data_IF_310095227336
#
_entry.id   IF_310095227336
#
_cell.length_a   1.000
_cell.length_b   1.000
_cell.length_c   1.000
_cell.angle_alpha   90.00
_cell.angle_beta   90.00
_cell.angle_gamma   90.00
#
_symmetry.space_group_name_H-M   'P 1'
#
loop_
_entity.id
_entity.type
_entity.pdbx_description
1 polymer ?
#
# COMPACT_ATOMS: atom_id res chain seq x y z
N UNK A 1 11.93 -12.92 -1.76
CA UNK A 1 10.35 -12.62 -1.59
C UNK A 1 11.08 -11.87 -0.02
N UNK A 2 10.37 -10.42 0.47
CA UNK A 2 9.93 -9.30 1.22
C UNK A 2 9.29 -9.81 1.97
N UNK A 3 9.04 -9.74 3.31
CA UNK A 3 8.20 -9.18 4.13
C UNK A 3 7.96 -8.02 5.04
N UNK A 4 6.92 -7.30 4.68
CA UNK A 4 6.76 -5.97 5.68
C UNK A 4 5.95 -6.28 6.64
N UNK A 5 5.40 -4.64 7.36
CA UNK A 5 4.79 -4.64 8.80
C UNK A 5 4.28 -3.36 8.42
N UNK A 6 2.71 -3.47 8.39
CA UNK A 6 1.92 -2.03 8.45
C UNK A 6 2.09 -1.78 10.41
N UNK A 7 1.95 -0.51 10.24
CA UNK A 7 1.68 0.31 11.74
C UNK A 7 1.41 1.74 11.95
N UNK A 8 0.34 1.14 12.84
CA UNK A 8 -0.34 2.97 13.06
C UNK A 8 0.35 3.80 13.79
N UNK A 9 0.99 4.83 13.70
CA UNK A 9 1.70 5.44 14.77
C UNK A 9 0.61 6.98 15.13
N UNK A 10 0.56 6.84 16.53
CA UNK A 10 -0.17 7.98 16.93
C UNK A 10 0.44 9.36 17.11
N UNK A 11 1.86 8.89 17.50
CA UNK A 11 2.24 9.77 17.77
C UNK A 11 4.05 10.00 17.17
N UNK A 12 3.99 11.00 16.27
CA UNK A 12 5.27 10.73 15.06
C UNK A 12 7.23 10.71 15.83
N UNK A 13 7.06 11.01 17.07
CA UNK A 13 7.97 10.23 18.06
C UNK A 13 8.16 9.12 17.97
N UNK A 14 7.21 8.04 18.29
CA UNK A 14 6.91 7.00 18.42
C UNK A 14 7.66 5.89 17.01
N UNK A 15 7.89 6.58 16.01
CA UNK A 15 8.04 5.99 14.60
C UNK A 15 10.08 4.84 14.82
N UNK A 16 10.79 6.07 15.35
CA UNK A 16 12.04 5.21 15.72
C UNK A 16 12.05 4.49 16.53
N UNK A 17 11.39 4.14 17.49
CA UNK A 17 11.06 2.92 18.38
C UNK A 17 10.40 2.04 17.39
N UNK A 18 8.78 1.84 16.93
CA UNK A 18 8.66 1.40 16.86
C UNK A 18 8.91 0.57 15.52
N UNK A 19 9.62 1.52 14.42
CA UNK A 19 10.14 0.54 13.02
C UNK A 19 11.41 -0.10 13.55
N UNK A 20 12.29 0.62 14.76
CA UNK A 20 13.31 -0.28 15.22
C UNK A 20 13.07 -1.49 15.33
N UNK A 21 11.49 -1.74 16.82
CA UNK A 21 11.46 -2.90 16.94
C UNK A 21 11.08 -3.80 15.75
N UNK A 22 10.74 -3.62 14.30
CA UNK A 22 10.32 -4.08 13.53
C UNK A 22 11.15 -4.58 12.81
N UNK A 23 12.90 -3.85 12.48
CA UNK A 23 13.84 -4.13 12.19
C UNK A 23 14.60 -5.23 12.79
N UNK A 24 14.25 -5.29 13.96
CA UNK A 24 15.41 -6.13 15.33
C UNK A 24 14.36 -7.13 14.98
N UNK A 25 13.45 -7.50 14.62
CA UNK A 25 12.27 -8.64 14.38
C UNK A 25 12.35 -9.11 12.59
N UNK A 26 13.32 -8.64 12.22
CA UNK A 26 13.70 -8.97 11.31
C UNK A 26 12.49 -8.53 9.35
N UNK A 27 11.66 -7.68 10.06
CA UNK A 27 10.89 -7.31 8.66
C UNK A 27 11.53 -6.54 7.23
N UNK A 28 11.86 -6.82 6.22
CA UNK A 28 12.44 -6.10 5.23
C UNK A 28 12.25 -4.50 4.79
N UNK A 29 11.10 -4.57 5.32
CA UNK A 29 9.90 -2.93 5.40
C UNK A 29 9.17 -2.84 6.46
N UNK A 30 8.80 -1.49 6.71
CA UNK A 30 7.77 -0.96 7.02
C UNK A 30 6.88 -0.07 6.60
N UNK A 31 5.64 0.53 6.99
CA UNK A 31 5.00 1.64 6.37
C UNK A 31 4.01 2.12 7.63
N UNK A 32 4.09 3.53 7.42
CA UNK A 32 3.19 4.10 7.98
C UNK A 32 1.97 4.83 6.96
N UNK A 33 0.26 4.97 7.03
CA UNK A 33 -0.27 5.16 5.91
C UNK A 33 -1.18 6.59 6.92
N UNK A 34 -1.72 7.27 5.64
CA UNK A 34 -2.42 8.55 6.48
C UNK A 34 -3.88 8.13 6.73
N UNK A 35 -4.03 8.10 8.00
CA UNK A 35 -5.33 8.35 8.04
C UNK A 35 -5.57 9.37 9.07
N UNK A 36 -5.71 9.83 10.58
CA UNK A 36 -5.97 10.79 11.35
C UNK A 36 -4.37 11.71 11.07
N UNK A 37 -3.51 11.07 10.99
CA UNK A 37 -1.65 11.75 11.56
C UNK A 37 -1.40 11.98 9.75
N UNK A 38 -0.52 12.84 9.63
CA UNK A 38 0.46 12.46 8.05
C UNK A 38 1.78 11.24 8.00
N UNK A 39 1.81 11.05 7.33
CA UNK A 39 2.76 9.65 7.27
C UNK A 39 4.01 9.63 7.12
N UNK A 40 4.27 10.51 6.77
CA UNK A 40 6.17 11.20 6.78
C UNK A 40 6.54 11.14 7.84
N UNK A 41 5.91 11.72 8.71
CA UNK A 41 6.38 12.31 10.64
C UNK A 41 7.34 11.14 10.63
N UNK A 42 6.53 10.38 11.35
CA UNK A 42 6.83 9.13 11.98
C UNK A 42 8.35 8.73 11.07
N UNK A 43 8.10 8.86 9.92
CA UNK A 43 9.68 7.93 8.60
C UNK A 43 10.70 8.94 8.86
N UNK A 44 10.72 10.53 9.51
CA UNK A 44 11.83 10.94 9.99
C UNK A 44 12.40 10.26 11.01
N UNK A 45 11.87 9.81 11.82
CA UNK A 45 12.55 9.04 13.54
C UNK A 45 13.01 7.60 12.91
N UNK A 46 11.93 7.11 11.93
CA UNK A 46 12.15 5.68 11.87
C UNK A 46 13.77 5.76 10.91
N UNK A 47 13.87 6.59 9.82
CA UNK A 47 14.86 6.92 9.28
C UNK A 47 16.59 6.84 10.36
N UNK A 48 16.11 7.77 11.40
CA UNK A 48 17.53 7.85 12.03
C UNK A 48 17.58 6.74 13.10
N UNK A 49 17.05 5.71 13.70
CA UNK A 49 16.66 4.80 14.32
C UNK A 49 16.73 3.53 14.00
N UNK A 50 16.49 3.15 12.57
CA UNK A 50 16.99 2.21 11.62
C UNK A 50 18.26 2.14 10.58
N UNK A 51 18.51 0.54 10.61
CA UNK A 51 19.82 0.79 9.53
C UNK A 51 19.48 -0.26 8.36
N UNK A 52 19.09 -0.93 8.68
CA UNK A 52 18.60 -1.86 7.12
C UNK A 52 17.20 -2.15 6.92
N UNK A 53 16.10 -1.82 7.29
CA UNK A 53 14.84 -2.14 6.81
C UNK A 53 14.72 -0.84 5.74
N UNK A 54 13.59 -1.16 4.99
CA UNK A 54 12.98 0.02 4.07
C UNK A 54 11.61 0.86 4.62
N UNK A 55 11.99 1.71 4.19
CA UNK A 55 10.66 2.83 4.63
C UNK A 55 9.49 3.31 3.56
N UNK A 56 8.12 3.18 4.17
CA UNK A 56 7.43 3.08 2.84
C UNK A 56 6.42 4.11 3.92
N UNK A 57 5.49 4.61 2.84
CA UNK A 57 4.17 5.43 3.00
C UNK A 57 3.74 3.97 2.28
N UNK A 58 2.24 3.60 2.73
CA UNK A 58 1.43 2.43 2.31
C UNK A 58 -0.01 3.42 2.42
N UNK A 59 -0.53 4.42 2.58
CA UNK A 59 -0.43 4.93 1.40
C UNK A 59 -0.49 6.99 1.74
N UNK A 60 0.52 7.72 1.67
CA UNK A 60 0.40 9.02 1.11
C UNK A 60 -0.61 9.13 0.01
N UNK A 61 -1.91 10.38 0.84
CA UNK A 61 -2.88 10.78 -0.12
C UNK A 61 -2.41 11.62 -1.38
N UNK A 62 -1.89 11.12 -2.14
CA UNK A 62 -1.27 11.78 -3.33
C UNK A 62 -2.09 12.95 -4.17
N UNK A 63 -3.40 13.08 -4.61
CA UNK A 63 -4.29 14.28 -4.81
C UNK A 63 -4.42 15.66 -3.43
N UNK A 64 -4.50 15.22 -2.36
CA UNK A 64 -4.36 16.05 -1.42
C UNK A 64 -2.65 16.88 -1.68
N UNK A 65 -2.15 16.62 -2.26
CA UNK A 65 -0.62 17.26 -2.54
C UNK A 65 0.09 17.59 -4.15
N UNK A 66 1.05 18.54 -4.13
CA UNK A 66 1.66 18.73 -5.81
C UNK A 66 3.01 18.00 -5.52
N UNK A 67 3.31 17.52 -7.07
CA UNK A 67 4.48 17.18 -7.39
C UNK A 67 5.40 17.10 -6.50
N UNK A 68 5.70 18.32 -6.59
CA UNK A 68 6.98 19.16 -5.94
C UNK A 68 7.15 18.68 -4.94
N UNK A 69 6.14 19.08 -3.66
CA UNK A 69 6.21 18.46 -2.42
C UNK A 69 6.15 17.21 -2.44
N UNK A 70 6.05 16.26 -2.80
CA UNK A 70 6.23 15.05 -2.81
C UNK A 70 7.37 14.82 -3.09
N UNK A 71 8.27 15.27 -4.21
CA UNK A 71 9.64 15.15 -5.06
C UNK A 71 10.58 15.10 -3.64
N UNK A 72 10.50 16.57 -3.02
CA UNK A 72 10.85 17.10 -1.54
C UNK A 72 11.02 16.12 -0.83
N UNK A 73 9.79 15.89 -0.16
CA UNK A 73 9.89 15.06 0.83
C UNK A 73 10.90 13.53 0.54
N UNK A 74 10.20 13.09 -0.89
CA UNK A 74 10.61 11.82 -0.77
C UNK A 74 12.42 11.67 -1.10
N UNK A 75 12.45 12.68 -1.83
CA UNK A 75 14.46 13.41 -1.77
C UNK A 75 14.71 12.83 -0.52
N UNK A 76 14.29 14.05 0.50
CA UNK A 76 14.91 14.03 2.07
C UNK A 76 14.59 13.04 2.34
N UNK A 77 13.68 12.13 2.69
CA UNK A 77 13.76 10.67 2.96
C UNK A 77 14.58 9.87 2.73
N UNK A 78 14.44 9.65 1.28
CA UNK A 78 15.37 9.00 0.75
C UNK A 78 17.24 9.62 1.34
N UNK A 79 17.86 10.56 1.41
CA UNK A 79 18.59 11.10 1.91
C UNK A 79 19.08 10.52 3.34
N UNK A 80 17.87 11.02 4.38
CA UNK A 80 17.86 10.76 5.63
C UNK A 80 18.25 9.04 5.81
N UNK A 81 17.47 7.96 5.05
CA UNK A 81 16.93 6.63 5.09
C UNK A 81 18.55 5.86 4.50
N UNK A 82 19.51 6.78 3.66
CA UNK A 82 20.06 6.60 3.26
C UNK A 82 19.85 5.12 2.14
N UNK A 83 18.96 5.81 1.27
CA UNK A 83 18.27 5.15 0.21
C UNK A 83 17.46 4.26 0.54
N UNK A 84 16.65 3.92 1.18
CA UNK A 84 15.74 2.81 1.70
C UNK A 84 14.63 3.15 1.76
N UNK A 85 14.36 4.31 1.98
CA UNK A 85 12.77 5.38 0.80
C UNK A 85 12.14 4.70 0.02
N UNK A 86 10.94 4.44 0.32
CA UNK A 86 9.58 4.25 -0.83
C UNK A 86 8.60 5.03 -0.69
N UNK A 87 8.59 5.84 -1.93
CA UNK A 87 7.56 6.75 -1.87
C UNK A 87 5.98 6.06 -2.17
N UNK A 88 5.38 5.27 -1.10
CA UNK A 88 4.07 4.79 -2.04
C UNK A 88 2.67 5.81 -1.68
N UNK A 89 1.87 5.77 -2.91
CA UNK A 89 1.00 7.14 -3.27
C UNK A 89 -0.47 6.65 -3.02
N UNK A 90 -1.62 7.28 -2.75
CA UNK A 90 -2.47 6.46 -3.50
C UNK A 90 -3.80 8.00 -3.68
N UNK A 91 -4.46 7.38 -4.65
CA UNK A 91 -5.48 8.89 -4.77
C UNK A 91 -6.55 9.08 -4.20
N UNK A 92 -6.88 7.78 -3.23
CA UNK A 92 -8.25 8.37 -1.98
C UNK A 92 -9.41 8.03 -2.80
N UNK A 93 -10.64 8.19 -2.30
CA UNK A 93 -11.98 8.50 -2.71
C UNK A 93 -12.05 10.01 -2.83
N UNK A 94 -13.18 10.18 -4.03
CA UNK A 94 -13.72 11.15 -4.05
C UNK A 94 -13.61 12.18 -2.59
N UNK A 95 -14.98 11.67 -2.07
CA UNK A 95 -15.28 12.32 -1.04
C UNK A 95 -14.66 13.16 -0.15
N UNK A 96 -13.12 12.35 0.35
CA UNK A 96 -12.06 12.78 1.05
C UNK A 96 -11.46 13.90 0.02
N UNK A 97 -11.21 13.59 -1.22
CA UNK A 97 -10.21 14.79 -1.80
C UNK A 97 -11.12 16.18 -1.72
N UNK A 98 -12.53 15.85 -2.02
CA UNK A 98 -13.26 17.24 -2.32
C UNK A 98 -13.68 17.88 -1.00
N UNK A 99 -14.12 16.76 -0.13
CA UNK A 99 -14.59 17.49 1.12
C UNK A 99 -13.73 17.71 2.28
N UNK A 100 -12.96 16.87 2.30
CA UNK A 100 -12.05 16.83 3.31
C UNK A 100 -10.28 17.98 3.39
N UNK A 101 -10.16 17.32 1.99
CA UNK A 101 -9.04 17.83 1.73
C UNK A 101 -9.30 19.28 0.86
N UNK A 102 -10.48 19.35 0.02
CA UNK A 102 -10.99 21.02 -0.53
C UNK A 102 -9.86 20.92 -1.71
N UNK A 103 -9.96 20.05 -2.38
CA UNK A 103 -8.93 19.68 -3.72
C UNK A 103 -9.75 18.48 -5.27
N UNK A 104 -9.52 19.51 -5.91
CA UNK A 104 -10.34 19.14 -7.35
C UNK A 104 -10.11 17.71 -7.54
N UNK A 105 -10.96 16.68 -7.72
CA UNK A 105 -11.29 15.38 -8.87
C UNK A 105 -11.63 14.97 -10.28
N UNK A 106 -10.58 14.67 -10.52
CA UNK A 106 -10.82 14.67 -12.19
C UNK A 106 -9.55 12.99 -12.80
N UNK A 107 -10.30 11.84 -13.43
CA UNK A 107 -9.79 11.21 -14.56
C UNK A 107 -8.96 10.44 -13.26
N UNK A 108 -8.97 9.73 -12.50
CA UNK A 108 -8.18 9.83 -10.82
C UNK A 108 -7.08 8.64 -11.82
N UNK A 109 -6.72 7.50 -12.96
CA UNK A 109 -6.11 6.98 -13.49
C UNK A 109 -4.97 7.81 -13.92
N UNK A 110 -5.16 8.37 -15.42
CA UNK A 110 -4.58 9.64 -15.84
C UNK A 110 -3.57 10.25 -15.00
N UNK A 111 -4.40 11.17 -13.98
CA UNK A 111 -3.58 12.32 -13.30
C UNK A 111 -3.17 11.52 -11.90
N UNK A 112 -2.98 9.98 -11.61
CA UNK A 112 -1.77 9.72 -10.72
C UNK A 112 -0.22 9.05 -12.27
N UNK A 113 -0.92 8.83 -13.00
CA UNK A 113 0.45 8.50 -14.28
C UNK A 113 1.10 10.33 -14.48
N UNK A 114 0.23 11.09 -14.71
CA UNK A 114 1.02 12.52 -14.77
C UNK A 114 1.52 12.71 -13.18
N UNK A 115 1.05 12.55 -12.44
CA UNK A 115 1.82 12.74 -10.91
C UNK A 115 3.03 12.09 -10.59
N UNK A 116 2.75 10.38 -10.85
CA UNK A 116 4.18 10.53 -10.67
C UNK A 116 5.49 10.35 -11.99
N UNK A 117 4.76 10.47 -12.98
CA UNK A 117 6.18 11.23 -14.43
C UNK A 117 6.22 12.78 -13.71
N UNK A 118 5.49 13.76 -13.11
CA UNK A 118 5.90 14.83 -12.70
C UNK A 118 6.97 14.63 -11.86
N UNK A 119 6.98 13.92 -10.66
CA UNK A 119 7.48 13.34 -9.26
C UNK A 119 8.94 13.09 -10.04
N UNK A 120 9.27 11.85 -10.95
CA UNK A 120 10.13 10.89 -11.44
C UNK A 120 10.98 12.02 -12.41
N UNK A 121 10.29 12.94 -13.20
CA UNK A 121 11.11 14.28 -13.98
C UNK A 121 11.63 15.21 -13.28
N UNK A 122 11.05 15.68 -12.05
CA UNK A 122 11.68 16.52 -10.70
C UNK A 122 13.04 16.01 -10.46
N UNK A 123 12.72 14.47 -9.68
CA UNK A 123 13.78 13.83 -9.12
C UNK A 123 15.04 13.84 -10.18
N UNK A 124 14.76 13.00 -11.33
CA UNK A 124 15.35 13.15 -12.56
C UNK A 124 16.30 14.61 -12.58
N UNK A 125 15.51 15.79 -12.67
CA UNK A 125 16.23 16.79 -13.41
C UNK A 125 17.35 17.35 -11.69
N UNK A 126 17.42 16.94 -10.63
CA UNK A 126 18.01 17.20 -9.44
C UNK A 126 19.07 15.97 -9.31
N UNK A 127 18.94 15.00 -10.11
CA UNK A 127 20.01 13.51 -10.32
C UNK A 127 20.94 13.73 -11.15
N UNK A 128 20.49 14.59 -12.27
CA UNK A 128 21.35 14.62 -13.06
C UNK A 128 21.78 16.08 -13.57
N UNK A 129 21.37 16.75 -13.57
CA UNK A 129 21.23 18.31 -13.68
C UNK A 129 20.56 18.88 -14.85
N UNK A 130 19.91 17.81 -15.53
CA UNK A 130 18.90 18.30 -16.48
C UNK A 130 18.23 19.20 -16.35
N UNK A 131 17.48 19.87 -17.49
CA UNK A 131 16.32 20.99 -17.45
C UNK A 131 15.50 20.23 -17.46
N UNK A 132 14.42 20.24 -15.92
CA UNK A 132 13.47 20.12 -15.79
C UNK A 132 12.27 21.03 -16.75
N UNK A 133 11.71 19.69 -17.65
CA UNK A 133 10.58 19.83 -18.26
C UNK A 133 9.73 18.79 -18.13
N UNK A 134 8.65 19.38 -17.65
CA UNK A 134 7.52 18.17 -17.63
C UNK A 134 5.91 19.17 -17.99
N UNK A 135 4.92 18.61 -19.10
CA UNK A 135 3.75 19.27 -19.58
C UNK A 135 3.26 17.85 -19.53
N UNK A 136 2.65 17.80 -18.41
CA UNK A 136 1.54 16.83 -18.82
C UNK A 136 0.33 17.92 -18.27
N UNK A 137 -1.02 16.23 -19.19
CA UNK A 137 -2.43 17.50 -19.11
C UNK A 137 -2.62 18.18 -17.41
N UNK A 138 -1.95 17.33 -16.47
CA UNK A 138 -2.68 17.74 -15.37
C UNK A 138 -1.31 18.65 -14.33
N UNK A 139 -0.24 18.10 -14.59
CA UNK A 139 1.09 19.16 -13.92
C UNK A 139 2.00 19.44 -15.26
N UNK A 140 2.53 21.00 -14.64
CA UNK A 140 3.45 21.23 -15.47
C UNK A 140 4.78 22.07 -14.49
N UNK A 141 5.89 21.14 -14.80
CA UNK A 141 6.85 21.73 -13.70
C UNK A 141 8.33 22.19 -15.19
N UNK A 142 8.06 23.69 -15.00
CA UNK A 142 9.16 23.86 -16.10
C UNK A 142 10.49 24.75 -15.64
N UNK A 143 10.13 24.93 -14.70
CA UNK A 143 11.08 25.82 -13.94
C UNK A 143 11.93 25.15 -12.20
N UNK A 144 13.13 25.47 -12.76
CA UNK A 144 14.22 25.21 -11.64
C UNK A 144 15.55 26.11 -11.73
N UNK A 145 15.69 26.58 -10.65
CA UNK A 145 16.36 27.24 -10.40
C UNK A 145 17.58 27.15 -9.49
N UNK A 146 18.97 27.28 -9.48
CA UNK A 146 19.81 26.96 -8.39
C UNK A 146 19.84 26.37 -6.97
N UNK A 147 19.08 27.34 -6.90
CA UNK A 147 18.86 27.83 -5.10
C UNK A 147 18.16 26.83 -4.77
N UNK A 148 17.24 26.03 -5.32
CA UNK A 148 15.89 25.43 -5.45
C UNK A 148 16.15 23.50 -5.45
N UNK A 149 17.64 24.20 -6.49
CA UNK A 149 18.13 22.60 -6.86
C UNK A 149 19.19 22.20 -5.91
N UNK A 150 18.45 20.38 -5.13
CA UNK A 150 19.42 20.21 -4.26
C UNK A 150 20.61 19.26 -4.47
N UNK A 151 20.76 19.08 -5.82
CA UNK A 151 21.97 18.48 -6.49
C UNK A 151 21.24 17.18 -6.55
N UNK A 152 22.83 15.91 -6.79
CA UNK A 152 22.26 14.25 -7.21
C UNK A 152 21.89 13.96 -5.60
N UNK A 153 21.22 13.13 -5.58
CA UNK A 153 20.99 12.48 -4.21
C UNK A 153 22.92 11.05 -4.19
N UNK A 154 23.17 10.69 -3.28
CA UNK A 154 24.22 10.19 -2.98
C UNK A 154 23.83 8.46 -2.91
N UNK A 155 22.42 8.72 -2.77
CA UNK A 155 21.75 7.20 -2.89
C UNK A 155 20.96 7.04 -3.94
N UNK A 156 20.70 7.99 -4.93
CA UNK A 156 19.96 7.78 -5.52
C UNK A 156 18.50 8.02 -5.86
N UNK A 157 17.27 7.93 -6.94
CA UNK A 157 16.03 8.29 -7.12
C UNK A 157 15.53 7.22 -6.03
N UNK A 158 14.59 7.57 -5.16
CA UNK A 158 13.62 6.52 -4.44
C UNK A 158 12.66 5.78 -5.40
N UNK A 159 12.32 4.70 -4.98
CA UNK A 159 11.06 4.50 -5.61
C UNK A 159 10.17 4.48 -5.11
N UNK A 160 9.09 4.68 -6.48
CA UNK A 160 7.53 5.00 -6.67
C UNK A 160 6.26 3.72 -6.23
N UNK A 161 5.86 3.96 -5.29
CA UNK A 161 4.52 2.79 -5.68
C UNK A 161 3.53 3.45 -5.70
N UNK A 162 2.42 2.53 -6.00
CA UNK A 162 1.12 3.22 -6.00
C UNK A 162 0.38 1.88 -5.97
N UNK A 163 -0.97 2.70 -4.73
CA UNK A 163 -2.13 1.78 -4.48
C UNK A 163 -2.76 1.70 -5.94
N UNK A 164 -3.23 0.69 -6.35
CA UNK A 164 -4.90 -0.09 -7.10
C UNK A 164 -5.19 -0.78 -6.82
N UNK A 165 -6.21 -0.99 -7.63
CA UNK A 165 -7.59 -1.79 -6.94
C UNK A 165 -8.27 -2.50 -8.87
N UNK A 166 -8.63 -1.25 -9.54
CA UNK A 166 -9.39 -1.70 -10.31
C UNK A 166 -8.53 -1.55 -11.88
N UNK A 167 -9.11 -1.91 -12.93
CA UNK A 167 -7.81 -2.35 -14.24
C UNK A 167 -7.37 -0.72 -14.86
N UNK A 168 -8.05 0.44 -14.58
CA UNK A 168 -7.34 1.41 -15.40
C UNK A 168 -6.35 2.06 -15.25
N UNK A 169 -6.49 1.86 -13.00
CA UNK A 169 -5.43 2.59 -12.37
C UNK A 169 -4.42 1.57 -12.67
N UNK A 170 -4.50 0.13 -12.27
CA UNK A 170 -3.27 -0.32 -12.46
C UNK A 170 -2.53 -0.61 -13.96
N UNK A 171 -2.78 -0.30 -14.80
CA UNK A 171 -2.44 -0.11 -16.09
C UNK A 171 -1.40 1.43 -16.18
N UNK A 172 -2.34 2.20 -15.30
CA UNK A 172 -1.69 3.65 -15.79
C UNK A 172 -0.28 3.65 -14.55
N UNK A 173 -0.36 2.58 -13.34
CA UNK A 173 0.71 2.52 -12.23
C UNK A 173 1.88 1.48 -13.13
N UNK A 174 1.57 0.94 -13.51
CA UNK A 174 2.44 0.01 -14.30
C UNK A 174 3.55 0.37 -15.65
N UNK A 175 2.55 1.80 -15.93
CA UNK A 175 3.06 2.42 -17.05
C UNK A 175 4.33 3.35 -16.45
N UNK A 176 4.23 3.83 -15.43
CA UNK A 176 5.18 5.06 -14.83
C UNK A 176 5.23 4.62 -13.10
N UNK A 177 5.13 4.09 -12.44
CA UNK A 177 5.33 3.74 -10.86
C UNK A 177 6.41 2.62 -10.93
N UNK A 178 6.99 2.20 -10.01
CA UNK A 178 8.30 1.09 -10.03
C UNK A 178 7.58 0.24 -9.17
N UNK A 179 6.21 0.41 -8.64
CA UNK A 179 5.93 -1.10 -8.10
C UNK A 179 3.86 -0.12 -7.52
N UNK A 180 3.09 -1.44 -7.42
CA UNK A 180 1.80 -1.34 -7.44
C UNK A 180 1.73 -2.00 -5.71
N UNK A 181 1.15 -1.44 -4.77
CA UNK A 181 0.53 -1.92 -3.31
C UNK A 181 -0.75 -2.25 -3.90
N UNK A 182 -1.21 -3.64 -3.74
CA UNK A 182 -2.22 -4.34 -3.76
C UNK A 182 -2.92 -4.29 -2.20
N UNK A 183 -4.25 -3.43 -2.63
CA UNK A 183 -4.94 -3.28 -1.43
C UNK A 183 -5.66 -4.68 -0.99
N UNK A 184 -5.61 -5.00 0.51
CA UNK A 184 -5.78 -6.38 1.36
C UNK A 184 -7.10 -6.54 0.94
N UNK A 185 -7.69 -5.93 0.05
CA UNK A 185 -8.97 -6.41 -0.43
C UNK A 185 -9.26 -6.86 -1.73
N UNK A 186 -8.64 -7.67 -2.04
CA UNK A 186 -7.95 -8.22 -3.55
C UNK A 186 -7.58 -9.64 -2.88
N UNK A 187 -8.72 -10.68 -3.25
CA UNK A 187 -8.18 -12.34 -3.15
C UNK A 187 -7.24 -12.79 -4.28
N UNK A 188 -6.53 -13.77 -3.92
CA UNK A 188 -5.25 -14.60 -4.83
C UNK A 188 -6.38 -14.72 -6.47
N UNK A 189 -7.44 -14.70 -6.45
CA UNK A 189 -8.23 -14.97 -8.11
C UNK A 189 -7.85 -13.33 -8.56
N UNK A 190 -8.29 -12.42 -7.64
CA UNK A 190 -8.70 -11.03 -8.16
C UNK A 190 -7.29 -10.55 -8.74
N UNK A 191 -6.24 -10.91 -8.19
CA UNK A 191 -5.01 -10.70 -8.36
C UNK A 191 -4.05 -11.45 -9.46
N UNK A 192 -4.85 -13.24 -9.80
CA UNK A 192 -4.01 -13.33 -10.97
C UNK A 192 -5.42 -13.12 -12.17
N UNK A 193 -6.46 -13.12 -12.19
CA UNK A 193 -6.99 -12.87 -12.90
C UNK A 193 -7.86 -11.33 -13.82
N UNK A 194 -7.09 -10.44 -13.15
CA UNK A 194 -7.36 -8.91 -12.98
C UNK A 194 -6.21 -8.14 -12.85
N UNK A 195 -5.51 -8.40 -11.67
CA UNK A 195 -4.34 -7.23 -11.46
C UNK A 195 -3.32 -7.65 -12.44
N UNK A 196 -2.69 -9.16 -12.25
CA UNK A 196 -1.51 -9.33 -12.62
C UNK A 196 -1.59 -9.55 -14.75
N UNK A 197 -2.58 -9.47 -15.26
CA UNK A 197 -3.02 -9.21 -16.50
C UNK A 197 -2.78 -7.22 -17.38
N UNK A 198 -3.22 -7.11 -16.03
CA UNK A 198 -3.34 -5.24 -16.18
C UNK A 198 -1.91 -4.39 -16.12
N UNK A 199 -0.97 -5.29 -15.12
CA UNK A 199 0.00 -5.05 -14.96
C UNK A 199 1.06 -5.24 -16.12
N UNK A 200 0.85 -6.50 -16.57
CA UNK A 200 2.06 -6.77 -17.96
C UNK A 200 1.43 -6.17 -19.29
N UNK A 201 0.13 -5.86 -19.41
CA UNK A 201 -0.62 -4.94 -20.49
C UNK A 201 0.09 -3.90 -20.11
N UNK A 202 0.17 -2.61 -18.87
CA UNK A 202 0.75 -1.66 -18.90
C UNK A 202 2.48 -1.94 -18.91
N UNK A 203 2.40 -2.41 -18.74
CA UNK A 203 4.31 -3.08 -19.15
C UNK A 203 4.60 -2.66 -20.36
N UNK A 204 4.18 -3.92 -21.14
CA UNK A 204 4.02 -3.49 -22.33
C UNK A 204 4.03 -2.33 -23.12
N UNK A 205 3.07 -1.64 -22.78
CA UNK A 205 2.82 -0.77 -23.45
C UNK A 205 3.34 0.65 -23.44
N UNK A 206 4.08 0.39 -22.39
CA UNK A 206 5.62 0.90 -22.02
C UNK A 206 6.66 0.87 -22.13
N UNK A 207 7.05 -0.28 -23.03
CA UNK A 207 8.13 -0.99 -22.91
C UNK A 207 8.92 -1.27 -21.84
N UNK A 208 8.68 -1.35 -21.06
CA UNK A 208 9.04 -1.77 -19.31
C UNK A 208 9.11 -3.49 -19.33
N UNK A 209 10.11 -3.87 -18.51
CA UNK A 209 10.43 -5.44 -18.11
C UNK A 209 9.40 -5.84 -16.77
N UNK A 210 9.18 -7.09 -16.99
CA UNK A 210 8.47 -7.19 -15.47
C UNK A 210 9.03 -7.51 -14.20
N UNK A 211 10.39 -7.51 -14.26
CA UNK A 211 11.50 -7.82 -13.52
C UNK A 211 11.91 -6.39 -12.44
N UNK A 212 11.70 -5.26 -13.87
CA UNK A 212 11.81 -4.03 -13.13
C UNK A 212 10.30 -3.10 -12.51
N UNK A 213 9.38 -4.15 -12.17
CA UNK A 213 8.35 -3.33 -11.34
C UNK A 213 8.02 -4.27 -10.05
N UNK A 214 7.69 -4.02 -9.22
CA UNK A 214 7.43 -4.64 -8.05
C UNK A 214 6.13 -4.69 -7.66
N UNK A 215 5.89 -6.18 -7.39
CA UNK A 215 4.09 -6.02 -6.63
C UNK A 215 3.87 -6.45 -5.81
N UNK A 216 3.37 -5.25 -4.51
CA UNK A 216 3.09 -5.18 -2.61
C UNK A 216 1.88 -5.82 -2.33
N UNK A 217 1.58 -7.31 -1.80
CA UNK A 217 0.48 -7.62 -1.41
C UNK A 217 0.41 -7.29 -0.27
N UNK A 218 -0.44 -6.94 0.33
CA UNK A 218 -1.44 -6.86 1.44
C UNK A 218 -2.41 -7.52 1.58
N UNK A 219 -2.38 -8.17 2.77
CA UNK A 219 -3.33 -9.75 3.35
C UNK A 219 -3.32 -9.30 4.38
N UNK A 220 -5.09 -9.54 4.62
CA UNK A 220 -5.92 -9.45 5.77
C UNK A 220 -5.22 -10.65 6.55
N UNK A 221 -4.97 -10.61 7.61
CA UNK A 221 -4.61 -11.99 8.95
C UNK A 221 -5.75 -12.07 9.67
N UNK A 222 -5.78 -13.20 10.16
CA UNK A 222 -6.21 -13.35 11.66
C UNK A 222 -5.32 -14.36 12.91
N UNK A 223 -4.87 -13.99 13.65
CA UNK A 223 -4.51 -15.13 14.53
C UNK A 223 -4.62 -14.42 15.89
N UNK A 224 -4.46 -15.21 16.98
CA UNK A 224 -4.12 -14.93 18.48
C UNK A 224 -3.86 -15.90 18.99
N UNK A 225 -3.32 -15.36 20.32
CA UNK A 225 -2.35 -16.13 21.56
C UNK A 225 -3.30 -17.72 21.87
N UNK A 226 -4.87 -17.53 22.07
CA UNK A 226 -5.09 -18.08 22.93
C UNK A 226 -6.72 -18.31 21.27
N UNK A 227 -8.13 -18.80 22.77
CA UNK A 227 -9.14 -19.14 21.51
C UNK A 227 -10.20 -17.30 21.87
N UNK A 228 -9.63 -16.86 22.79
CA UNK A 228 -10.51 -15.27 22.97
C UNK A 228 -9.83 -14.46 22.20
N UNK A 229 -8.63 -14.40 21.60
CA UNK A 229 -7.81 -13.34 21.38
C UNK A 229 -8.02 -13.64 19.28
N UNK A 230 -7.90 -14.92 19.62
CA UNK A 230 -8.94 -15.53 18.25
C UNK A 230 -10.10 -15.35 17.87
N UNK A 231 -10.92 -15.53 18.85
CA UNK A 231 -12.55 -15.07 17.93
C UNK A 231 -12.37 -13.44 17.53
N UNK A 232 -11.48 -12.87 18.43
CA UNK A 232 -11.89 -11.17 18.59
C UNK A 232 -10.72 -11.06 16.69
N UNK A 233 -10.08 -11.38 16.34
CA UNK A 233 -9.00 -11.55 15.42
C UNK A 233 -10.08 -12.13 14.39
N UNK A 234 -10.63 -13.06 14.43
CA UNK A 234 -11.57 -13.70 13.50
C UNK A 234 -12.47 -12.45 13.10
N UNK A 235 -13.17 -11.90 14.45
CA UNK A 235 -14.04 -11.01 14.22
C UNK A 235 -13.93 -9.47 13.44
N UNK A 236 -12.62 -9.08 13.67
CA UNK A 236 -12.07 -8.23 13.71
C UNK A 236 -11.72 -8.53 11.95
N UNK A 237 -11.60 -9.46 11.10
CA UNK A 237 -11.36 -10.02 9.97
C UNK A 237 -12.84 -9.48 9.31
N UNK A 238 -13.62 -10.38 9.38
CA UNK A 238 -15.28 -10.06 9.41
C UNK A 238 -15.76 -8.80 9.33
N UNK A 239 -15.20 -7.42 10.30
CA UNK A 239 -16.08 -6.74 10.19
C UNK A 239 -14.74 -5.90 8.64
N UNK A 240 -13.62 -6.20 9.45
CA UNK A 240 -12.98 -5.28 8.10
C UNK A 240 -13.38 -5.80 6.11
N UNK A 241 -13.81 -6.69 6.04
CA UNK A 241 -14.20 -7.40 5.08
C UNK A 241 -15.91 -6.83 4.76
N UNK A 242 -16.57 -6.84 5.59
CA UNK A 242 -17.78 -6.03 5.40
C UNK A 242 -17.84 -4.73 5.09
N UNK A 243 -16.51 -3.85 5.89
CA UNK A 243 -16.26 -2.74 5.57
C UNK A 243 -16.16 -2.56 4.39
N UNK A 244 -14.85 -3.14 3.74
CA UNK A 244 -14.60 -3.03 2.13
C UNK A 244 -15.36 -3.33 1.42
N UNK A 245 -15.83 -4.66 1.34
CA UNK A 245 -17.31 -5.36 0.65
C UNK A 245 -18.17 -4.16 0.66
N UNK A 246 -18.73 -2.99 1.39
CA UNK A 246 -19.51 -1.85 1.59
C UNK A 246 -19.06 -1.24 0.31
N UNK A 247 -18.11 -1.15 -0.09
CA UNK A 247 -17.32 0.49 -0.70
C UNK A 247 -17.51 -0.09 -2.50
N UNK A 248 -18.32 0.85 -2.93
CA UNK A 248 -18.70 0.61 -4.50
C UNK A 248 -17.70 0.20 -5.56
N UNK A 249 -16.29 0.99 -4.82
CA UNK A 249 -15.22 0.92 -5.88
C UNK A 249 -14.50 -0.70 -5.62
N UNK A 250 -14.97 -1.29 -4.77
CA UNK A 250 -14.94 -2.79 -4.61
C UNK A 250 -15.24 -3.87 -5.04
N UNK A 251 -16.74 -3.31 -5.90
CA UNK A 251 -17.79 -3.95 -6.22
C UNK A 251 -16.94 -5.37 -6.96
N UNK A 252 -16.19 -4.79 -8.21
CA UNK A 252 -15.34 -5.48 -9.00
C UNK A 252 -14.89 -6.43 -8.58
N UNK A 253 -14.20 -6.60 -7.32
CA UNK A 253 -13.43 -8.15 -6.95
C UNK A 253 -14.55 -8.92 -6.16
N UNK A 254 -15.72 -8.64 -5.96
CA UNK A 254 -16.70 -9.43 -5.18
C UNK A 254 -17.18 -9.82 -6.49
N UNK A 255 -17.44 -9.73 -7.60
CA UNK A 255 -17.79 -9.93 -8.70
C UNK A 255 -16.88 -11.40 -9.43
N UNK A 256 -15.58 -11.22 -9.19
CA UNK A 256 -14.57 -12.27 -9.12
C UNK A 256 -15.70 -13.69 -8.69
N UNK A 257 -16.18 -13.49 -7.52
CA UNK A 257 -16.67 -14.28 -6.74
C UNK A 257 -18.39 -14.65 -6.56
N UNK A 258 -18.95 -14.11 -7.84
CA UNK A 258 -20.46 -14.28 -7.85
C UNK A 258 -20.98 -13.44 -6.28
N UNK A 259 -20.26 -12.65 -5.39
CA UNK A 259 -20.79 -12.24 -4.42
C UNK A 259 -21.68 -10.35 -4.68
N UNK A 260 -21.69 -10.49 -5.75
CA UNK A 260 -22.53 -9.34 -6.04
C UNK A 260 -23.64 -8.60 -5.32
N UNK A 261 -24.38 -9.35 -4.85
CA UNK A 261 -25.75 -8.89 -4.18
C UNK A 261 -25.18 -8.80 -2.81
N UNK A 262 -24.27 -9.57 -2.37
CA UNK A 262 -23.58 -8.98 -0.91
C UNK A 262 -23.15 -7.80 -0.89
N UNK A 263 -22.57 -7.33 -2.27
CA UNK A 263 -22.03 -5.86 -2.00
C UNK A 263 -23.04 -4.78 -1.89
N UNK A 264 -24.02 -5.02 -2.43
CA UNK A 264 -25.23 -4.18 -2.18
C UNK A 264 -25.49 -3.90 -0.99
N UNK A 265 -26.13 -4.98 -0.07
CA UNK A 265 -26.86 -5.12 0.86
C UNK A 265 -25.83 -4.40 1.35
N UNK A 266 -24.28 -4.71 2.14
CA UNK A 266 -23.80 -4.08 2.76
C UNK A 266 -23.63 -2.61 2.87
N UNK A 267 -23.64 -2.65 1.20
CA UNK A 267 -23.56 -0.63 1.21
C UNK A 267 -24.82 -0.23 2.16
N UNK A 268 -25.90 -0.84 1.57
CA UNK A 268 -27.11 -0.25 2.51
C UNK A 268 -27.17 -0.37 3.57
N UNK A 269 -27.02 -1.51 4.16
CA UNK A 269 -25.77 -1.42 5.66
C UNK A 269 -25.47 -0.48 6.13
N UNK A 270 -24.32 0.03 5.52
CA UNK A 270 -22.93 1.30 5.77
C UNK A 270 -24.00 2.33 6.07
N UNK A 271 -24.39 2.50 5.11
CA UNK A 271 -25.49 3.96 5.01
C UNK A 271 -26.65 4.36 6.14
N UNK A 272 -27.06 2.59 6.51
CA UNK A 272 -28.14 3.08 8.18
C UNK A 272 -27.62 2.91 8.94
N UNK A 273 -25.83 3.01 9.42
CA UNK A 273 -25.00 2.44 10.57
C UNK A 273 -24.93 1.48 11.04
N UNK A 274 -25.26 0.01 10.03
CA UNK A 274 -25.47 -1.08 11.05
C UNK A 274 -24.93 -1.65 10.68
N UNK A 275 -23.50 -1.44 11.54
CA UNK A 275 -22.07 -1.71 11.70
C UNK A 275 -22.00 -3.18 12.11
N UNK A 276 -22.80 -3.61 13.36
CA UNK A 276 -22.53 -5.08 13.20
C UNK A 276 -22.99 -6.19 13.00
N UNK A 277 -24.18 -5.97 11.95
CA UNK A 277 -25.16 -6.50 11.34
C UNK A 277 -24.04 -6.89 9.60
N UNK A 278 -23.41 -5.73 9.47
CA UNK A 278 -22.71 -5.74 8.21
C UNK A 278 -21.28 -7.11 8.27
N UNK A 279 -21.25 -7.15 9.65
CA UNK A 279 -20.13 -8.16 10.30
C UNK A 279 -20.56 -9.06 10.18
N UNK A 280 -21.97 -9.53 10.95
CA UNK A 280 -22.63 -10.95 11.09
C UNK A 280 -23.23 -11.45 9.54
N UNK A 281 -23.45 -10.54 8.52
CA UNK A 281 -23.32 -10.71 7.22
C UNK A 281 -22.36 -11.71 6.11
N UNK A 282 -21.03 -11.09 6.40
CA UNK A 282 -20.16 -11.54 6.36
C UNK A 282 -20.01 -13.48 7.05
N UNK A 283 -19.65 -14.76 5.85
CA UNK A 283 -20.47 -16.06 6.39
C UNK A 283 -18.99 -16.67 6.13
N UNK A 284 -18.23 -17.96 6.62
CA UNK A 284 -17.01 -18.34 6.73
C UNK A 284 -16.37 -18.42 5.11
N UNK A 285 -17.46 -18.56 3.87
CA UNK A 285 -16.88 -18.35 2.50
C UNK A 285 -16.57 -17.38 2.08
N UNK A 286 -17.17 -16.34 2.73
CA UNK A 286 -16.47 -15.01 2.05
C UNK A 286 -15.84 -14.57 3.28
N UNK A 287 -15.25 -14.93 4.37
CA UNK A 287 -14.33 -14.92 5.00
C UNK A 287 -13.38 -15.32 4.83
N UNK A 288 -12.87 -16.72 4.16
CA UNK A 288 -11.82 -16.98 3.81
C UNK A 288 -11.20 -17.01 2.20
N UNK A 289 -12.38 -16.26 1.63
CA UNK A 289 -12.22 -15.68 0.53
C UNK A 289 -10.94 -14.43 0.87
N UNK A 290 -11.17 -13.91 1.73
CA UNK A 290 -10.82 -12.57 1.60
C UNK A 290 -9.30 -12.58 2.37
N UNK A 291 -9.58 -13.04 3.30
CA UNK A 291 -9.03 -13.25 5.06
C UNK A 291 -8.04 -14.39 5.10
N UNK A 292 -6.65 -14.85 5.55
CA UNK A 292 -6.00 -15.61 6.52
C UNK A 292 -5.95 -15.94 7.24
N UNK A 293 -6.57 -16.94 7.88
CA UNK A 293 -6.70 -17.51 9.39
C UNK A 293 -6.50 -18.67 10.14
N UNK A 294 -5.59 -18.23 11.27
CA UNK A 294 -5.29 -19.64 11.71
C UNK A 294 -4.86 -19.22 13.10
N UNK A 295 -5.27 -20.82 14.21
CA UNK A 295 -4.39 -20.45 15.17
C UNK A 295 -2.62 -20.51 15.70
N UNK A 296 -2.21 -21.22 14.48
CA UNK A 296 -1.04 -21.63 14.37
C UNK A 296 -0.22 -20.81 13.08
N UNK A 297 0.93 -20.38 14.12
CA UNK A 297 1.77 -19.51 12.82
C UNK A 297 2.32 -19.97 11.17
N UNK A 298 2.40 -21.06 11.89
CA UNK A 298 3.14 -22.07 10.94
C UNK A 298 2.13 -22.31 9.48
N UNK A 299 0.72 -22.71 10.25
CA UNK A 299 -0.44 -23.41 9.10
C UNK A 299 -0.62 -21.71 8.32
N UNK A 300 -0.45 -20.69 9.31
CA UNK A 300 -1.03 -19.27 8.44
C UNK A 300 -0.13 -18.62 8.18
N UNK A 301 1.63 -19.10 7.77
CA UNK A 301 2.29 -18.55 7.05
C UNK A 301 2.39 -19.78 5.75
N UNK A 302 1.87 -20.65 5.98
CA UNK A 302 2.19 -21.78 4.65
C UNK A 302 0.72 -21.30 4.06
N UNK A 303 -0.41 -20.70 4.56
CA UNK A 303 -2.00 -20.82 3.79
C UNK A 303 -1.29 -19.43 3.28
N UNK A 304 -0.61 -18.45 3.39
CA UNK A 304 -0.30 -17.21 3.05
C UNK A 304 0.80 -17.66 1.79
N UNK A 305 1.97 -18.33 1.85
CA UNK A 305 2.74 -19.09 0.11
C UNK A 305 2.05 -19.70 -0.29
N UNK A 306 0.78 -20.39 0.66
CA UNK A 306 0.40 -20.89 -0.80
C UNK A 306 -0.63 -20.03 -1.60
N UNK A 307 -0.86 -18.90 -0.97
CA UNK A 307 -2.00 -18.54 -1.84
C UNK A 307 -1.61 -16.86 -2.65
N UNK A 308 -0.56 -16.81 -2.04
CA UNK A 308 0.26 -15.56 -2.36
C UNK A 308 1.73 -15.50 -3.09
N UNK A 309 2.56 -16.49 -2.71
CA UNK A 309 3.77 -16.79 -2.74
C UNK A 309 4.50 -16.53 -4.16
N UNK A 310 3.70 -17.29 -5.11
CA UNK A 310 4.53 -16.63 -6.68
C UNK A 310 3.36 -15.62 -7.02
N UNK A 311 3.04 -14.68 -6.33
CA UNK A 311 2.16 -13.30 -7.33
C UNK A 311 2.99 -11.86 -7.25
N UNK A 312 3.76 -12.34 -6.05
CA UNK A 312 4.50 -10.64 -5.79
C UNK A 312 6.05 -11.13 -4.96
N UNK A 313 6.80 -9.50 -5.11
CA UNK A 313 7.68 -9.53 -4.79
C UNK A 313 7.73 -9.52 -3.25
N UNK A 314 6.89 -8.91 -2.64
CA UNK A 314 6.35 -8.32 -1.27
C UNK A 314 5.40 -8.76 -0.36
N UNK A 315 5.28 -9.09 0.37
CA UNK A 315 4.23 -10.16 1.11
C UNK A 315 4.00 -8.90 2.37
N UNK A 316 2.30 -8.13 2.83
CA UNK A 316 2.45 -7.68 4.23
C UNK A 316 1.29 -8.04 4.80
N UNK A 317 1.98 -8.90 5.54
CA UNK A 317 0.39 -9.59 6.78
C UNK A 317 -0.03 -8.61 7.70
N UNK A 318 -0.96 -8.16 7.60
CA UNK A 318 -2.24 -6.92 8.53
C UNK A 318 -3.38 -7.87 9.65
N UNK A 319 -2.66 -7.44 10.74
CA UNK A 319 -3.30 -7.96 11.69
C UNK A 319 -4.45 -7.06 12.26
N UNK A 320 -6.03 -7.13 12.21
CA UNK A 320 -6.88 -6.06 12.42
C UNK A 320 -6.99 -6.24 13.82
N UNK A 321 -6.62 -6.89 14.64
CA UNK A 321 -7.07 -6.98 16.08
C UNK A 321 -5.73 -6.03 16.70
N UNK A 322 -5.29 -5.90 16.11
CA UNK A 322 -3.66 -4.90 17.01
C UNK A 322 -2.92 -5.69 17.85
N UNK A 323 -3.09 -7.04 17.74
CA UNK A 323 -1.67 -7.87 18.38
C UNK A 323 -0.42 -7.85 17.57
N UNK A 324 0.12 -7.15 17.49
CA UNK A 324 1.09 -6.96 16.72
C UNK A 324 2.78 -8.04 17.39
N UNK A 325 2.30 -8.12 18.96
CA UNK A 325 3.38 -9.27 19.35
C UNK A 325 3.53 -10.28 18.87
N UNK A 326 2.16 -10.71 18.08
CA UNK A 326 2.32 -12.05 17.24
C UNK A 326 2.70 -12.09 15.95
N UNK A 327 3.22 -10.79 15.57
CA UNK A 327 3.73 -10.76 14.13
C UNK A 327 5.33 -11.61 14.10
N UNK A 328 6.30 -11.62 15.20
CA UNK A 328 7.55 -12.18 14.88
C UNK A 328 7.31 -13.49 14.67
N UNK A 329 6.72 -14.34 15.65
CA UNK A 329 6.41 -15.26 15.07
C UNK A 329 5.83 -15.71 13.40
N UNK A 330 5.05 -15.20 13.12
CA UNK A 330 4.23 -15.81 11.61
C UNK A 330 5.67 -15.30 10.95
N UNK A 331 6.16 -14.19 11.19
CA UNK A 331 7.39 -13.61 10.34
C UNK A 331 8.43 -14.61 9.91
N UNK A 332 8.89 -15.50 11.25
CA UNK A 332 9.84 -16.66 11.38
C UNK A 332 9.35 -17.50 10.45
N UNK A 333 7.60 -17.71 10.84
CA UNK A 333 7.14 -18.86 9.78
C UNK A 333 7.22 -18.76 8.34
N UNK A 334 6.94 -17.32 7.81
CA UNK A 334 7.18 -17.07 6.52
C UNK A 334 8.23 -16.91 5.87
N UNK A 335 9.40 -16.69 6.23
CA UNK A 335 10.78 -16.45 6.15
C UNK A 335 10.99 -18.48 5.79
N UNK A 336 10.65 -19.36 6.46
CA UNK A 336 11.29 -20.70 6.47
C UNK A 336 10.45 -21.47 5.16
N UNK A 337 8.90 -21.39 5.08
CA UNK A 337 8.83 -21.55 3.59
C UNK A 337 8.25 -20.86 2.66
N UNK A 338 9.43 -19.80 2.38
CA UNK A 338 9.71 -18.69 1.56
C UNK A 338 11.07 -19.63 0.58
N UNK A 339 11.57 -20.64 1.57
CA UNK A 339 12.87 -20.82 0.65
C UNK A 339 12.36 -22.19 -0.24
#
# INVERSE_FOLDING_TARGET
MKFDSGTMIKNPAEGGPVFKALEDAGFDGAYTWEGSHDPFLPLVSAAMSTKQIELLTSIAVAFARNPMNLANIAYDLNLLSKGRFILGLGSQIRPHITKRFSMPWSKPAARMEDMVNAIKSILNAWQTGSRLEHRGEFYTHTLMTPLFNPGPNPHGIPKIYVAAVGPFMTKAVARSADGLLAHPFSSPKYLKNITLPNINEGLQSSNRARSDFDLSIAIMTGIGANEESHKKAVRACRDQVAFYASTPNYKAVLEQHGYEDLSEELNRLSKAGQWKEMGDAIDDEVLNTFAVISEDPDELAKEIMRRYGDQGQRIAPILYSGELELMPPVLEALKNNSL
#
